data_IF_530848894590
#
_entry.id   IF_530848894590
#
_cell.length_a   1.000
_cell.length_b   1.000
_cell.length_c   1.000
_cell.angle_alpha   90.00
_cell.angle_beta   90.00
_cell.angle_gamma   90.00
#
_symmetry.space_group_name_H-M   'P 1'
#
loop_
_entity.id
_entity.type
_entity.pdbx_description
1 polymer ?
#
# COMPACT_ATOMS: atom_id res chain seq x y z
N UNK A 1 -16.72 -19.04 -0.48
CA UNK A 1 -15.43 -18.86 -0.74
C UNK A 1 -15.01 -19.54 -1.68
N UNK A 2 -15.15 -21.28 -1.88
CA UNK A 2 -14.59 -22.09 -3.41
C UNK A 2 -15.09 -21.15 -4.34
N UNK A 3 -16.62 -21.36 -4.78
CA UNK A 3 -17.49 -21.04 -5.43
C UNK A 3 -16.85 -19.47 -5.92
N UNK A 4 -16.64 -18.74 -5.18
CA UNK A 4 -16.23 -17.38 -5.39
C UNK A 4 -15.11 -17.23 -5.96
N UNK A 5 -13.82 -18.36 -5.54
CA UNK A 5 -12.76 -17.56 -6.45
C UNK A 5 -12.70 -18.60 -7.28
N UNK A 6 -13.65 -19.50 -7.90
CA UNK A 6 -13.58 -20.27 -9.24
C UNK A 6 -14.35 -19.18 -9.78
N UNK A 7 -15.43 -18.28 -9.28
CA UNK A 7 -16.14 -17.45 -10.53
C UNK A 7 -14.55 -15.89 -10.80
N UNK A 8 -13.87 -15.68 -9.79
CA UNK A 8 -12.67 -14.76 -9.90
C UNK A 8 -12.11 -14.97 -10.95
N UNK A 9 -11.46 -16.73 -11.05
CA UNK A 9 -10.52 -17.20 -11.87
C UNK A 9 -11.04 -17.13 -13.11
N UNK A 10 -12.76 -17.28 -13.44
CA UNK A 10 -13.35 -17.36 -14.53
C UNK A 10 -13.58 -16.07 -15.24
N UNK A 11 -13.54 -14.69 -14.27
CA UNK A 11 -13.29 -13.55 -14.73
C UNK A 11 -12.30 -13.02 -14.91
N UNK A 12 -11.08 -13.80 -14.85
CA UNK A 12 -9.78 -13.16 -15.37
C UNK A 12 -9.13 -13.50 -16.47
N UNK A 13 -10.02 -14.97 -16.75
CA UNK A 13 -9.57 -15.48 -17.99
C UNK A 13 -10.58 -14.69 -19.25
N UNK A 14 -11.87 -14.37 -18.75
CA UNK A 14 -12.58 -13.65 -19.66
C UNK A 14 -12.20 -12.39 -20.10
N UNK A 15 -11.56 -11.48 -18.39
CA UNK A 15 -10.73 -10.17 -19.21
C UNK A 15 -9.17 -10.22 -19.80
N UNK A 16 -8.90 -11.48 -19.46
CA UNK A 16 -7.76 -11.72 -20.63
C UNK A 16 -8.09 -11.72 -22.06
N UNK A 17 -9.12 -12.34 -22.52
CA UNK A 17 -9.75 -12.57 -23.58
C UNK A 17 -10.20 -11.57 -24.05
N UNK A 18 -10.96 -10.50 -23.26
CA UNK A 18 -11.53 -9.46 -24.03
C UNK A 18 -10.30 -8.02 -24.19
N UNK A 19 -9.48 -8.06 -23.34
CA UNK A 19 -8.32 -7.00 -23.62
C UNK A 19 -7.64 -7.36 -25.03
N UNK A 20 -7.20 -8.66 -25.12
CA UNK A 20 -6.05 -9.12 -26.03
C UNK A 20 -7.05 -9.37 -27.14
N UNK A 21 -8.55 -9.36 -27.37
CA UNK A 21 -9.39 -8.28 -28.86
C UNK A 21 -9.37 -7.17 -28.41
N UNK A 22 -9.24 -5.79 -27.88
CA UNK A 22 -8.89 -5.06 -27.71
C UNK A 22 -7.82 -4.11 -28.60
N UNK A 23 -6.97 -5.03 -27.86
CA UNK A 23 -5.31 -4.65 -28.62
C UNK A 23 -5.57 -4.67 -29.59
N UNK A 24 -6.31 -6.15 -30.35
CA UNK A 24 -5.84 -6.02 -31.86
C UNK A 24 -7.11 -5.07 -32.69
N UNK A 25 -7.50 -5.04 -32.01
CA UNK A 25 -9.07 -3.88 -32.57
C UNK A 25 -9.47 -3.01 -31.63
N UNK A 26 -8.98 -2.07 -31.51
CA UNK A 26 -9.03 -0.50 -30.93
C UNK A 26 -10.70 -0.50 -30.63
N UNK A 27 -11.61 -0.31 -31.91
CA UNK A 27 -12.27 0.03 -32.06
C UNK A 27 -13.77 -1.26 -32.11
N UNK A 28 -13.17 -2.24 -31.25
CA UNK A 28 -14.21 -2.95 -30.39
C UNK A 28 -14.83 -3.07 -29.76
N UNK A 29 -16.48 -3.06 -29.73
CA UNK A 29 -17.76 -3.09 -28.93
C UNK A 29 -17.39 -3.49 -27.74
N UNK A 30 -16.47 -4.91 -27.71
CA UNK A 30 -16.19 -5.19 -26.41
C UNK A 30 -15.54 -4.48 -25.34
N UNK A 31 -15.12 -2.97 -25.69
CA UNK A 31 -14.80 -2.16 -24.69
C UNK A 31 -15.84 -1.83 -22.99
N UNK A 32 -17.04 -2.00 -23.33
CA UNK A 32 -17.90 -2.04 -22.49
C UNK A 32 -17.81 -3.22 -21.84
N UNK A 33 -17.98 -4.07 -22.40
CA UNK A 33 -18.26 -5.84 -21.76
C UNK A 33 -16.50 -5.86 -21.01
N UNK A 34 -15.48 -5.40 -21.41
CA UNK A 34 -14.36 -5.55 -20.53
C UNK A 34 -14.61 -4.99 -19.40
N UNK A 35 -15.31 -3.27 -19.60
CA UNK A 35 -15.42 -2.72 -18.33
C UNK A 35 -16.18 -3.41 -17.36
N UNK A 36 -17.87 -3.73 -17.92
CA UNK A 36 -18.28 -4.77 -17.15
C UNK A 36 -17.84 -5.66 -16.06
N UNK A 37 -16.97 -6.74 -17.20
CA UNK A 37 -16.39 -7.54 -16.38
C UNK A 37 -15.36 -7.24 -15.42
N UNK A 38 -14.55 -5.97 -15.59
CA UNK A 38 -13.98 -5.51 -14.42
C UNK A 38 -14.77 -5.26 -12.61
N UNK A 39 -15.98 -4.37 -13.15
CA UNK A 39 -16.93 -3.82 -12.42
C UNK A 39 -17.52 -5.34 -11.93
N UNK A 40 -17.73 -6.26 -12.81
CA UNK A 40 -18.20 -8.36 -11.55
C UNK A 40 -16.70 -8.42 -10.91
N UNK A 41 -15.66 -8.09 -11.39
CA UNK A 41 -14.85 -9.25 -10.95
C UNK A 41 -14.20 -8.50 -9.24
N UNK A 42 -14.27 -6.95 -8.92
CA UNK A 42 -14.25 -6.05 -8.39
C UNK A 42 -15.42 -6.61 -7.39
N UNK A 43 -16.46 -6.85 -7.78
CA UNK A 43 -17.91 -6.99 -7.01
C UNK A 43 -17.36 -8.33 -6.21
N UNK A 44 -16.71 -9.34 -6.82
CA UNK A 44 -16.17 -10.71 -6.07
C UNK A 44 -15.04 -11.01 -5.27
N UNK A 45 -14.37 -9.79 -5.63
CA UNK A 45 -13.42 -9.43 -4.52
C UNK A 45 -13.58 -8.74 -3.37
N UNK A 46 -15.02 -7.75 -3.63
CA UNK A 46 -15.63 -7.20 -2.36
C UNK A 46 -16.00 -8.60 -1.56
N UNK A 47 -17.24 -8.87 -2.00
CA UNK A 47 -17.62 -10.34 -1.25
C UNK A 47 -16.50 -11.06 -0.77
N UNK A 48 -15.64 -11.55 -1.15
CA UNK A 48 -14.97 -12.34 -0.57
C UNK A 48 -14.03 -11.84 0.58
N UNK A 49 -13.44 -10.09 0.40
CA UNK A 49 -13.33 -9.53 1.37
C UNK A 49 -13.85 -9.75 2.72
N UNK A 50 -15.38 -8.96 2.76
CA UNK A 50 -16.65 -9.52 3.66
C UNK A 50 -16.46 -10.84 4.21
N UNK A 51 -16.14 -11.97 3.52
CA UNK A 51 -16.18 -13.64 4.08
C UNK A 51 -14.95 -13.39 4.84
N UNK A 52 -13.70 -13.05 4.93
CA UNK A 52 -12.82 -12.94 5.45
C UNK A 52 -13.24 -12.20 7.00
N UNK A 53 -14.24 -11.00 6.76
CA UNK A 53 -13.97 -9.72 7.54
C UNK A 53 -14.76 -10.39 8.78
N UNK A 54 -15.73 -11.77 7.98
CA UNK A 54 -16.95 -11.93 9.10
C UNK A 54 -16.67 -13.38 9.52
N UNK A 55 -15.59 -13.54 9.28
CA UNK A 55 -15.04 -14.91 10.16
C UNK A 55 -13.93 -14.42 11.41
N UNK A 56 -14.00 -13.22 11.05
CA UNK A 56 -13.38 -12.17 12.76
C UNK A 56 -14.36 -12.27 13.16
N UNK A 57 -14.55 -12.79 14.73
CA UNK A 57 -15.40 -13.05 15.26
C UNK A 57 -15.20 -11.35 16.07
N UNK A 58 -16.37 -11.02 15.77
CA UNK A 58 -16.76 -9.48 16.52
C UNK A 58 -16.85 -9.76 17.43
N UNK A 59 -16.30 -9.43 18.85
CA UNK A 59 -16.43 -9.04 19.76
C UNK A 59 -17.50 -8.05 19.92
N UNK A 60 -18.57 -8.34 20.01
CA UNK A 60 -19.65 -7.34 19.74
C UNK A 60 -20.32 -6.83 21.57
N UNK A 61 -19.76 -5.50 20.91
CA UNK A 61 -20.03 -4.18 22.09
C UNK A 61 -21.26 -4.00 21.77
N UNK A 62 -22.12 -5.11 22.60
CA UNK A 62 -23.57 -4.93 23.50
C UNK A 62 -24.28 -3.13 23.57
N UNK A 63 -24.61 -2.58 23.78
CA UNK A 63 -24.76 -1.00 23.92
C UNK A 63 -25.72 -1.27 25.69
N UNK A 64 -25.11 -0.50 26.23
CA UNK A 64 -25.47 -0.34 27.79
C UNK A 64 -25.29 0.64 28.63
N UNK A 65 -26.04 2.10 28.11
CA UNK A 65 -26.13 3.27 29.07
C UNK A 65 -25.17 3.13 29.88
N UNK A 66 -24.52 4.45 30.04
CA UNK A 66 -23.80 5.10 31.45
C UNK A 66 -24.38 4.68 32.74
N UNK A 67 -23.37 4.51 34.03
CA UNK A 67 -23.98 4.97 35.07
C UNK A 67 -21.74 5.64 35.78
N UNK A 68 -22.49 6.81 36.62
CA UNK A 68 -20.92 7.64 36.82
C UNK A 68 -20.42 6.63 38.19
N UNK A 69 -19.35 7.19 38.49
CA UNK A 69 -18.20 7.66 39.43
C UNK A 69 -17.30 6.62 40.27
N UNK A 70 -16.30 6.43 40.45
CA UNK A 70 -15.51 7.05 41.75
C UNK A 70 -14.06 6.65 41.50
N UNK A 71 -13.11 7.89 41.23
CA UNK A 71 -11.53 7.87 42.18
C UNK A 71 -10.68 6.79 41.70
N UNK A 72 -9.61 7.64 40.67
CA UNK A 72 -8.58 7.25 41.20
C UNK A 72 -7.46 6.27 42.45
N UNK A 73 -6.07 6.56 42.21
CA UNK A 73 -4.93 6.50 41.50
C UNK A 73 -3.79 5.59 41.68
N UNK A 74 -2.76 4.66 40.85
CA UNK A 74 -1.49 4.32 41.26
C UNK A 74 -0.97 3.88 40.21
N UNK A 75 -0.12 4.45 39.80
CA UNK A 75 1.38 4.53 39.70
C UNK A 75 2.01 3.97 38.42
N UNK A 76 3.16 4.06 38.14
CA UNK A 76 3.79 3.75 36.56
C UNK A 76 4.86 2.47 36.82
N UNK A 77 5.04 1.63 35.35
CA UNK A 77 5.95 1.50 35.17
C UNK A 77 6.28 0.60 34.10
N UNK A 78 7.07 1.53 33.31
CA UNK A 78 8.49 1.54 31.90
C UNK A 78 8.99 0.25 31.92
N UNK A 79 9.61 0.35 30.86
CA UNK A 79 9.69 -0.95 30.22
C UNK A 79 11.06 -1.63 30.48
N UNK A 80 11.41 -2.98 30.23
CA UNK A 80 12.67 -3.68 29.49
C UNK A 80 12.51 -5.36 30.16
N UNK A 81 13.44 -5.99 29.23
CA UNK A 81 14.36 -6.15 28.07
C UNK A 81 15.03 -7.27 27.45
N UNK A 82 15.42 -7.27 26.15
CA UNK A 82 15.83 -7.90 25.00
C UNK A 82 16.02 -9.52 25.51
N UNK A 83 16.34 -10.16 24.33
CA UNK A 83 16.89 -11.15 24.03
C UNK A 83 17.43 -11.24 22.42
N UNK A 84 18.63 -11.38 22.18
CA UNK A 84 19.14 -11.51 20.56
C UNK A 84 19.43 -13.29 20.83
N UNK A 85 19.16 -13.82 19.63
CA UNK A 85 19.79 -14.95 19.56
C UNK A 85 20.16 -15.00 17.55
N UNK A 86 21.47 -15.70 17.43
CA UNK A 86 21.96 -15.70 16.38
C UNK A 86 22.04 -16.81 15.38
N UNK A 87 22.27 -16.30 14.71
CA UNK A 87 22.16 -16.86 13.02
C UNK A 87 22.94 -18.92 13.11
N UNK A 88 22.30 -19.61 12.10
CA UNK A 88 23.56 -20.57 11.59
C UNK A 88 23.53 -20.00 9.74
N UNK A 89 24.70 -19.80 9.49
CA UNK A 89 24.86 -20.43 7.97
C UNK A 89 25.44 -21.45 7.56
N UNK A 90 25.15 -22.09 6.37
CA UNK A 90 25.92 -22.70 5.24
C UNK A 90 24.98 -23.18 3.74
N UNK A 91 25.36 -23.50 2.61
CA UNK A 91 26.67 -23.03 2.04
C UNK A 91 26.18 -22.55 0.91
N UNK A 92 26.94 -21.90 -0.53
CA UNK A 92 26.70 -21.42 -1.70
C UNK A 92 26.82 -22.49 -2.57
N UNK A 93 26.09 -22.63 -3.80
CA UNK A 93 26.18 -23.27 -5.20
C UNK A 93 25.88 -22.61 -6.60
N UNK A 94 26.54 -21.83 -7.16
CA UNK A 94 26.29 -21.02 -8.17
C UNK A 94 25.87 -21.80 -9.14
N UNK A 95 24.72 -21.32 -10.17
CA UNK A 95 24.53 -21.23 -11.37
C UNK A 95 23.61 -20.40 -11.80
N UNK A 96 24.35 -19.97 -12.96
CA UNK A 96 23.69 -18.73 -13.82
C UNK A 96 23.60 -17.22 -13.15
N UNK A 97 24.00 -16.72 -14.57
CA UNK A 97 24.25 -14.79 -14.72
C UNK A 97 22.89 -14.45 -13.79
N UNK A 98 22.86 -14.51 -12.53
CA UNK A 98 21.86 -13.35 -11.73
C UNK A 98 22.49 -11.81 -12.20
N UNK A 99 21.71 -11.23 -13.28
CA UNK A 99 21.01 -10.03 -13.44
C UNK A 99 21.36 -9.49 -12.52
N UNK A 100 21.88 -9.27 -11.54
CA UNK A 100 22.50 -8.61 -10.08
C UNK A 100 21.60 -7.14 -10.19
N UNK A 101 20.04 -7.23 -10.08
CA UNK A 101 19.11 -5.91 -9.52
C UNK A 101 20.37 -5.07 -8.95
N UNK A 102 21.20 -5.46 -8.25
CA UNK A 102 22.14 -3.85 -7.82
C UNK A 102 22.13 -2.91 -8.63
N UNK A 103 22.54 -3.48 -9.80
CA UNK A 103 23.07 -2.38 -11.16
C UNK A 103 22.21 -1.36 -11.81
N UNK A 104 20.75 -1.71 -11.34
CA UNK A 104 19.71 -0.24 -11.38
C UNK A 104 19.29 0.44 -10.15
N UNK A 105 19.69 0.03 -9.02
CA UNK A 105 19.35 0.96 -7.92
C UNK A 105 20.69 1.91 -8.70
N UNK A 106 20.23 3.01 -9.15
CA UNK A 106 20.71 4.11 -9.12
C UNK A 106 20.07 4.78 -7.76
N UNK A 107 21.21 4.73 -6.89
CA UNK A 107 20.91 4.75 -5.27
C UNK A 107 19.86 5.98 -4.78
N UNK A 108 18.95 5.25 -4.95
CA UNK A 108 17.79 6.30 -4.15
C UNK A 108 18.50 7.15 -2.89
N UNK A 109 18.70 8.56 -3.43
CA UNK A 109 20.10 9.49 -2.86
C UNK A 109 19.35 10.64 -2.03
N UNK A 110 17.98 10.96 -2.54
CA UNK A 110 17.94 12.49 -2.19
C UNK A 110 16.90 12.40 -1.32
N UNK A 111 15.64 12.00 -1.46
CA UNK A 111 14.26 11.94 -0.41
C UNK A 111 14.28 11.08 0.68
N UNK A 112 14.19 9.39 0.18
CA UNK A 112 14.14 8.19 1.09
C UNK A 112 15.19 8.57 1.88
N UNK A 113 16.53 8.54 2.03
CA UNK A 113 17.20 8.57 2.96
C UNK A 113 17.18 9.53 4.08
N UNK A 114 16.38 10.77 3.47
CA UNK A 114 16.18 11.67 4.75
C UNK A 114 14.85 11.23 5.58
N UNK A 115 14.21 10.29 5.21
CA UNK A 115 13.13 9.85 5.99
C UNK A 115 13.18 8.85 6.87
N UNK A 116 12.68 8.85 8.29
CA UNK A 116 12.64 7.40 8.82
C UNK A 116 11.97 6.39 8.46
N UNK A 117 12.39 4.93 9.18
CA UNK A 117 11.58 4.04 8.50
C UNK A 117 10.43 3.91 9.15
N UNK A 118 10.07 4.41 10.20
CA UNK A 118 8.98 4.81 10.59
C UNK A 118 7.64 5.51 9.85
N UNK A 119 8.38 6.77 9.37
CA UNK A 119 8.03 7.58 8.74
C UNK A 119 7.66 6.95 6.80
N UNK A 120 8.66 6.14 6.53
CA UNK A 120 8.50 5.54 5.19
C UNK A 120 7.17 4.49 5.37
N UNK A 121 6.91 3.90 6.38
CA UNK A 121 6.21 2.65 6.64
C UNK A 121 4.40 3.38 6.71
N UNK A 122 4.71 4.89 7.72
CA UNK A 122 3.34 5.52 7.72
C UNK A 122 2.75 6.73 6.66
N UNK A 123 3.63 6.81 5.72
CA UNK A 123 3.24 7.60 4.47
C UNK A 123 2.72 6.48 3.50
N UNK A 124 3.55 5.40 3.28
CA UNK A 124 3.24 4.25 2.35
C UNK A 124 1.37 3.85 2.61
N UNK A 125 1.75 3.53 3.89
CA UNK A 125 0.05 3.20 4.71
C UNK A 125 -1.41 4.27 4.38
N UNK A 126 -0.84 5.52 4.76
CA UNK A 126 -1.76 6.61 5.14
C UNK A 126 -2.12 7.32 3.51
N UNK A 127 -0.74 7.22 3.02
CA UNK A 127 -0.80 7.98 1.49
C UNK A 127 -1.25 7.49 0.49
N UNK A 128 -0.53 5.84 0.19
CA UNK A 128 -0.57 5.36 -0.98
C UNK A 128 -1.49 4.12 -0.42
N UNK A 129 -2.20 3.72 -0.09
CA UNK A 129 -2.97 2.67 0.46
C UNK A 129 -2.22 1.76 0.88
N UNK A 130 -1.15 1.50 1.34
CA UNK A 130 0.05 -0.11 1.22
C UNK A 130 0.81 0.15 0.32
N UNK A 131 0.69 0.59 -0.93
CA UNK A 131 1.01 0.32 -2.02
C UNK A 131 2.57 1.28 -2.31
N UNK A 132 3.87 0.78 -1.23
CA UNK A 132 4.94 0.73 -1.13
C UNK A 132 5.67 1.02 -2.83
N UNK A 133 5.60 0.47 -3.63
CA UNK A 133 6.01 1.05 -4.95
C UNK A 133 5.45 2.08 -6.02
N UNK A 134 4.24 2.73 -5.63
CA UNK A 134 3.85 3.84 -5.79
C UNK A 134 4.34 4.82 -4.87
N UNK A 135 4.85 4.47 -3.78
CA UNK A 135 5.47 5.64 -2.94
C UNK A 135 6.87 5.74 -3.61
N UNK A 136 7.27 4.39 -3.84
CA UNK A 136 8.41 4.36 -4.70
C UNK A 136 8.52 5.52 -6.11
N UNK A 137 7.82 5.21 -6.57
CA UNK A 137 7.95 6.12 -7.84
C UNK A 137 7.63 7.41 -7.63
N UNK A 138 6.94 7.76 -6.42
CA UNK A 138 6.64 9.44 -6.17
C UNK A 138 7.72 9.69 -5.86
N UNK A 139 8.34 8.96 -4.71
CA UNK A 139 9.80 9.68 -4.12
C UNK A 139 10.79 9.76 -5.41
N UNK A 140 11.04 8.89 -6.80
CA UNK A 140 11.31 9.08 -7.73
C UNK A 140 11.55 10.50 -8.86
N UNK A 141 10.43 10.28 -8.91
CA UNK A 141 9.74 11.68 -9.14
C UNK A 141 9.78 13.30 -8.68
N UNK A 142 9.92 12.57 -6.95
CA UNK A 142 10.21 13.74 -6.45
C UNK A 142 11.77 13.91 -6.46
N UNK A 143 12.31 13.64 -6.93
CA UNK A 143 13.88 13.78 -6.44
C UNK A 143 14.53 14.09 -8.12
N UNK A 144 13.36 14.81 -9.38
CA UNK A 144 13.16 15.14 -10.34
C UNK A 144 12.93 16.70 -10.28
N UNK A 145 11.65 16.95 -9.45
CA UNK A 145 11.42 18.15 -9.48
C UNK A 145 12.10 19.26 -9.22
N UNK A 146 12.26 20.58 -9.90
CA UNK A 146 13.58 21.68 -9.54
C UNK A 146 12.91 22.29 -8.60
N UNK A 147 11.46 22.26 -7.73
CA UNK A 147 11.11 23.26 -7.06
C UNK A 147 10.04 22.58 -6.14
N UNK A 148 10.23 22.94 -4.92
CA UNK A 148 9.07 22.13 -3.56
C UNK A 148 7.12 22.44 -4.38
N UNK A 149 7.15 23.66 -4.40
CA UNK A 149 5.83 23.95 -5.55
C UNK A 149 5.42 23.02 -6.49
N UNK A 150 6.01 22.67 -7.62
CA UNK A 150 6.12 21.46 -8.21
C UNK A 150 6.04 20.04 -7.73
N UNK A 151 6.92 19.52 -6.48
CA UNK A 151 6.84 18.39 -5.63
C UNK A 151 5.46 18.26 -5.24
N UNK A 152 4.99 19.18 -4.59
CA UNK A 152 3.71 19.21 -3.33
C UNK A 152 2.40 19.09 -4.69
N UNK A 153 2.85 19.70 -5.65
CA UNK A 153 1.28 19.63 -6.87
C UNK A 153 1.40 18.17 -7.42
N UNK A 154 2.60 17.64 -7.43
CA UNK A 154 2.66 16.12 -8.11
C UNK A 154 1.68 15.27 -7.00
N UNK A 155 2.52 15.63 -5.61
CA UNK A 155 2.33 14.80 -4.78
C UNK A 155 0.46 14.65 -4.22
N UNK A 156 0.00 15.94 -4.41
CA UNK A 156 -1.54 16.03 -4.32
C UNK A 156 -2.47 15.38 -5.10
N UNK A 157 -1.77 14.78 -6.51
CA UNK A 157 -2.46 14.26 -7.36
C UNK A 157 -2.11 12.13 -7.56
N UNK A 158 -0.75 12.16 -6.75
CA UNK A 158 -0.33 10.91 -6.79
C UNK A 158 -1.09 10.36 -5.26
N UNK A 159 -1.24 10.85 -4.54
CA UNK A 159 -1.80 10.51 -3.21
C UNK A 159 -3.16 9.89 -3.48
N UNK A 160 -3.41 9.20 -2.66
CA UNK A 160 -5.11 9.22 -2.67
C UNK A 160 -5.67 9.70 -2.11
N UNK A 161 -7.25 9.81 -2.78
CA UNK A 161 -8.30 10.83 -2.13
C UNK A 161 -8.94 10.68 -1.18
N UNK A 162 -8.24 9.15 -0.18
CA UNK A 162 -9.15 8.70 1.38
C UNK A 162 -7.85 9.19 2.07
N UNK A 163 -6.68 9.93 1.62
CA UNK A 163 -5.64 10.50 2.98
C UNK A 163 -6.10 10.80 3.96
N UNK A 164 -4.95 10.77 4.77
CA UNK A 164 -4.93 11.38 6.10
C UNK A 164 -4.32 13.05 5.86
N UNK A 165 -4.65 13.82 6.32
CA UNK A 165 -4.26 14.96 5.85
C UNK A 165 -3.09 15.49 7.29
N UNK A 166 -3.52 15.40 8.03
CA UNK A 166 -2.22 15.53 8.98
C UNK A 166 -0.99 14.39 8.46
N UNK A 167 -0.95 13.44 8.12
CA UNK A 167 -0.23 12.92 7.24
C UNK A 167 0.53 12.98 6.10
N UNK A 168 -0.31 13.73 5.13
CA UNK A 168 -0.42 14.99 3.99
C UNK A 168 0.92 16.00 4.29
N UNK A 169 0.50 16.56 5.16
CA UNK A 169 0.77 17.99 6.07
C UNK A 169 2.25 17.86 6.51
N UNK A 170 2.77 16.64 7.08
CA UNK A 170 4.14 16.12 7.60
C UNK A 170 5.37 15.81 6.63
N UNK A 171 4.00 14.99 5.32
CA UNK A 171 4.79 14.60 3.89
C UNK A 171 4.84 15.92 3.20
N UNK A 172 4.08 16.94 3.12
CA UNK A 172 4.74 18.30 2.24
C UNK A 172 5.85 19.19 2.77
N UNK A 173 5.88 19.02 4.05
CA UNK A 173 6.82 19.67 5.42
C UNK A 173 8.02 18.32 4.65
N UNK A 174 8.10 17.81 5.14
CA UNK A 174 9.53 17.06 4.32
C UNK A 174 10.06 17.22 3.14
N UNK A 175 9.23 17.08 2.25
CA UNK A 175 9.41 17.78 0.63
C UNK A 175 9.73 19.12 0.44
N UNK A 176 9.15 20.14 1.71
CA UNK A 176 9.59 21.67 1.82
C UNK A 176 11.19 21.72 2.24
N UNK A 177 11.76 20.68 3.47
CA UNK A 177 12.75 20.84 3.94
C UNK A 177 13.47 20.18 3.48
N UNK A 178 13.21 18.94 1.77
CA UNK A 178 14.25 18.49 1.25
C UNK A 178 15.18 19.84 0.21
N UNK A 179 13.56 20.71 -0.30
CA UNK A 179 14.01 21.54 -1.36
C UNK A 179 14.59 22.50 -1.03
N UNK A 180 14.68 22.97 0.52
CA UNK A 180 15.45 24.24 1.23
C UNK A 180 17.12 23.90 1.40
#
# INVERSE_FOLDING_TARGET
>A
MQTLLTDIELDIKELKYLIDTIERDPQSPLKDVARRSIRQMHAHLDALAQQLDAQIPVTSEEPAVQHAFSVQPTEPVEPIVSEEVLVPVIPIVESGPTVILADRIKTAGSLRKAMSLNDTFRFARELFGGDSDKMNETLLHLEGCSSADEAIRYVSFAVDDQCDEETLADFTELIRKFYN
#
